data_IF_395339793667
#
_entry.id   IF_395339793667
#
_cell.length_a   1.000
_cell.length_b   1.000
_cell.length_c   1.000
_cell.angle_alpha   90.00
_cell.angle_beta   90.00
_cell.angle_gamma   90.00
#
_symmetry.space_group_name_H-M   'P 1'
#
loop_
_entity.id
_entity.type
_entity.pdbx_description
1 polymer ?
#
# COMPACT_ATOMS: atom_id res chain seq x y z
N UNK A 1 24.64 -12.65 -9.63
CA UNK A 1 22.86 -12.54 -10.55
C UNK A 1 21.76 -12.14 -9.71
N UNK A 2 21.43 -10.58 -9.08
CA UNK A 2 20.22 -10.45 -8.46
C UNK A 2 19.12 -10.73 -8.74
N UNK A 3 18.36 -11.34 -8.38
CA UNK A 3 16.82 -12.03 -8.73
C UNK A 3 16.33 -10.57 -8.65
N UNK A 4 15.51 -9.94 -9.87
CA UNK A 4 14.83 -8.81 -10.00
C UNK A 4 13.81 -9.65 -9.80
N UNK A 5 12.71 -8.95 -8.51
CA UNK A 5 11.54 -9.67 -8.37
C UNK A 5 10.33 -8.67 -9.79
N UNK A 6 9.57 -9.36 -10.07
CA UNK A 6 8.60 -9.02 -10.86
C UNK A 6 7.60 -8.59 -10.23
N UNK A 7 6.77 -8.04 -10.13
CA UNK A 7 5.70 -7.74 -9.92
C UNK A 7 4.57 -7.40 -10.87
N UNK A 8 3.55 -8.64 -11.13
CA UNK A 8 3.10 -8.38 -12.27
C UNK A 8 1.16 -8.06 -11.73
N UNK A 9 1.35 -8.50 -10.59
CA UNK A 9 -0.13 -8.12 -9.86
C UNK A 9 0.00 -6.78 -8.77
N UNK A 10 -1.51 -6.18 -8.95
CA UNK A 10 -1.59 -5.28 -7.51
C UNK A 10 -0.53 -5.70 -6.28
N UNK A 11 -0.40 -4.77 -6.00
CA UNK A 11 0.61 -4.56 -4.78
C UNK A 11 -0.48 -4.71 -3.31
N UNK A 12 -0.37 -6.02 -2.91
CA UNK A 12 -1.35 -6.06 -1.47
C UNK A 12 -0.84 -5.06 -0.44
N UNK A 13 -1.31 -4.44 -0.20
CA UNK A 13 -1.26 -2.79 1.17
C UNK A 13 -2.27 -3.26 2.68
N UNK A 14 -1.47 -3.05 3.20
CA UNK A 14 -2.22 -2.19 4.72
C UNK A 14 -2.23 -1.33 4.38
N UNK A 15 -3.22 -0.57 4.97
CA UNK A 15 -3.44 0.87 5.14
C UNK A 15 -3.66 1.44 6.15
N UNK A 16 -3.23 2.60 6.83
CA UNK A 16 -3.10 3.16 7.86
C UNK A 16 -3.74 4.52 7.83
N UNK A 17 -4.33 5.16 8.74
CA UNK A 17 -4.35 6.74 8.21
C UNK A 17 -5.66 7.06 9.19
N UNK A 18 -5.47 8.25 9.91
CA UNK A 18 -6.86 8.98 10.65
C UNK A 18 -8.31 9.13 10.78
N UNK A 19 -8.81 8.56 9.22
CA UNK A 19 -10.32 8.55 9.22
C UNK A 19 -10.34 7.50 8.04
N UNK A 20 -11.58 7.03 8.60
CA UNK A 20 -12.22 5.70 7.46
C UNK A 20 -12.50 6.82 5.90
N UNK A 21 -13.21 7.97 5.97
CA UNK A 21 -13.16 9.00 5.08
C UNK A 21 -12.42 9.60 4.21
N UNK A 22 -11.41 9.71 4.76
CA UNK A 22 -9.99 10.07 3.83
C UNK A 22 -9.50 8.82 3.40
N UNK A 23 -9.37 7.32 4.03
CA UNK A 23 -9.22 6.19 3.60
C UNK A 23 -10.62 5.86 1.98
N UNK A 24 -11.15 6.22 2.10
CA UNK A 24 -12.49 5.89 0.57
C UNK A 24 -12.46 6.42 -0.22
N UNK A 25 -11.36 8.03 -0.06
CA UNK A 25 -11.46 8.82 -1.18
C UNK A 25 -10.28 8.87 -1.68
N UNK A 26 -8.85 8.03 -1.06
CA UNK A 26 -8.10 7.96 -1.54
C UNK A 26 -7.87 6.27 -2.03
N UNK A 27 -8.32 5.51 -1.38
CA UNK A 27 -7.99 3.92 -1.86
C UNK A 27 -8.38 4.10 -3.28
N UNK A 28 -9.66 3.86 -3.29
CA UNK A 28 -10.43 4.15 -5.18
C UNK A 28 -9.33 4.22 -5.64
N UNK A 29 -8.68 5.08 -5.44
CA UNK A 29 -7.52 6.36 -6.63
C UNK A 29 -6.34 5.40 -6.46
N UNK A 30 -6.11 4.49 -5.02
CA UNK A 30 -5.02 3.37 -5.68
C UNK A 30 -5.18 1.93 -6.14
N UNK A 31 -6.66 2.11 -6.54
CA UNK A 31 -6.87 0.29 -6.47
C UNK A 31 -6.82 0.11 -8.53
N UNK A 32 -6.28 -0.64 -8.76
CA UNK A 32 -6.43 -0.58 -10.54
C UNK A 32 -7.43 -0.27 -11.17
N UNK A 33 -7.58 0.70 -12.25
CA UNK A 33 -8.87 1.11 -13.02
C UNK A 33 -9.05 -0.38 -14.01
N UNK A 34 -9.52 -1.36 -13.94
CA UNK A 34 -9.70 -2.54 -14.76
C UNK A 34 -10.52 -2.04 -16.02
N UNK A 35 -9.97 -1.37 -16.61
CA UNK A 35 -10.73 -1.11 -17.98
C UNK A 35 -10.01 -2.62 -18.89
N UNK A 36 -11.46 -3.47 -18.94
CA UNK A 36 -11.39 -5.22 -19.66
C UNK A 36 -11.72 -5.94 -19.33
N UNK A 37 -11.90 -7.22 -19.61
CA UNK A 37 -12.67 -8.53 -19.02
C UNK A 37 -11.63 -9.25 -18.60
N UNK A 38 -10.70 -9.69 -17.52
CA UNK A 38 -10.03 -10.42 -17.69
C UNK A 38 -10.72 -11.86 -16.76
N UNK A 39 -10.78 -12.83 -17.24
CA UNK A 39 -10.94 -14.35 -16.60
C UNK A 39 -9.81 -14.54 -15.67
N UNK A 40 -10.18 -14.89 -14.03
CA UNK A 40 -9.49 -15.74 -13.76
C UNK A 40 -8.82 -17.55 -14.06
N UNK A 41 -7.54 -17.68 -14.35
CA UNK A 41 -7.26 -18.27 -14.42
C UNK A 41 -6.35 -18.98 -13.45
N UNK A 42 -6.40 -20.19 -12.82
CA UNK A 42 -5.77 -20.59 -11.42
C UNK A 42 -3.74 -20.91 -12.21
N UNK A 43 -3.53 -20.64 -12.82
CA UNK A 43 -1.96 -21.06 -13.23
C UNK A 43 -0.77 -19.89 -13.18
N UNK A 44 -1.27 -18.59 -12.42
CA UNK A 44 -0.33 -17.48 -12.19
C UNK A 44 0.68 -17.64 -11.17
N UNK A 45 1.51 -18.92 -11.39
CA UNK A 45 2.97 -18.80 -10.79
C UNK A 45 4.38 -17.93 -11.63
N UNK A 46 5.26 -17.77 -10.71
CA UNK A 46 6.22 -16.70 -10.88
C UNK A 46 7.18 -17.25 -12.36
N UNK A 47 6.40 -16.58 -13.40
CA UNK A 47 7.66 -16.52 -14.32
C UNK A 47 8.23 -15.64 -15.19
N UNK A 48 9.58 -15.59 -15.52
CA UNK A 48 10.47 -14.60 -15.75
C UNK A 48 9.78 -14.18 -17.30
N UNK A 49 9.90 -12.93 -17.54
CA UNK A 49 9.58 -12.47 -18.98
C UNK A 49 9.92 -12.56 -19.81
N UNK A 50 9.78 -13.83 -20.55
CA UNK A 50 10.30 -14.14 -21.89
C UNK A 50 10.12 -12.42 -22.91
N UNK A 51 11.07 -12.31 -23.73
CA UNK A 51 11.35 -11.00 -24.00
C UNK A 51 10.47 -11.19 -25.47
N UNK A 52 9.25 -11.67 -25.83
CA UNK A 52 8.32 -11.69 -27.06
C UNK A 52 7.29 -10.91 -26.78
N UNK A 53 6.75 -10.07 -26.11
CA UNK A 53 5.50 -9.09 -26.40
C UNK A 53 5.70 -8.19 -25.80
N UNK A 54 5.45 -6.96 -26.56
CA UNK A 54 6.33 -5.35 -26.60
C UNK A 54 5.00 -4.60 -26.20
N UNK A 55 3.74 -5.55 -25.83
CA UNK A 55 2.45 -4.50 -25.39
C UNK A 55 1.48 -3.97 -24.59
N UNK A 56 2.71 -4.29 -23.44
CA UNK A 56 2.06 -3.94 -22.08
C UNK A 56 3.19 -2.26 -21.79
N UNK A 57 2.35 -1.70 -22.39
CA UNK A 57 2.78 -0.33 -22.43
C UNK A 57 2.35 0.04 -20.98
N UNK A 58 3.44 0.58 -19.80
CA UNK A 58 3.24 1.16 -18.37
C UNK A 58 1.83 0.10 -17.26
N UNK A 59 1.99 -0.66 -16.93
CA UNK A 59 1.46 -1.17 -15.49
C UNK A 59 1.28 -0.49 -14.74
N UNK A 60 0.26 0.44 -14.43
CA UNK A 60 0.12 1.49 -13.79
C UNK A 60 0.03 0.50 -12.29
N UNK A 61 1.21 0.04 -11.35
CA UNK A 61 1.36 -0.91 -10.34
C UNK A 61 0.37 -0.05 -9.23
N UNK A 62 -0.92 -0.56 -8.93
CA UNK A 62 -2.03 -0.20 -8.01
C UNK A 62 -1.86 -1.06 -6.86
N UNK A 63 -1.68 -0.14 -6.00
CA UNK A 63 -1.47 -1.30 -4.09
C UNK A 63 -3.22 -1.52 -4.53
N UNK A 64 -3.77 -2.85 -3.89
CA UNK A 64 -4.88 -3.07 -3.40
C UNK A 64 -5.09 -3.40 -1.63
N UNK A 65 -5.80 -2.36 -1.12
CA UNK A 65 -5.66 -2.42 0.32
C UNK A 65 -6.26 -3.66 0.95
N UNK A 66 -5.81 -4.35 1.48
CA UNK A 66 -6.64 -5.45 1.92
C UNK A 66 -6.85 -5.27 3.49
N UNK A 67 -6.54 -3.91 4.22
CA UNK A 67 -6.95 -3.79 5.39
C UNK A 67 -6.72 -2.47 5.84
N UNK A 68 -7.36 -1.70 6.53
CA UNK A 68 -7.05 -0.55 7.06
C UNK A 68 -6.98 0.08 8.45
N UNK A 69 -6.57 0.23 8.62
CA UNK A 69 -6.31 0.72 10.49
C UNK A 69 -6.48 2.00 11.13
N UNK A 70 -7.18 2.73 11.73
CA UNK A 70 -6.92 3.95 12.08
C UNK A 70 -6.26 4.36 13.50
N UNK A 71 -5.97 3.40 14.27
CA UNK A 71 -5.25 4.05 15.15
C UNK A 71 -3.66 3.23 15.25
N UNK A 72 -3.05 4.32 15.95
CA UNK A 72 -1.92 3.71 16.52
C UNK A 72 -1.19 2.74 17.10
N UNK A 73 -2.19 2.24 18.04
CA UNK A 73 -2.03 1.14 19.28
C UNK A 73 -2.42 -0.25 18.18
N UNK A 74 -3.50 -0.12 17.68
CA UNK A 74 -4.07 -1.42 16.52
C UNK A 74 -2.89 -1.65 15.41
N UNK A 75 -2.50 -0.34 15.08
CA UNK A 75 -1.04 -0.84 14.01
C UNK A 75 0.13 -1.33 14.36
N UNK A 76 0.38 -1.04 15.73
CA UNK A 76 1.29 -2.03 16.98
C UNK A 76 0.91 -3.08 16.92
N UNK A 77 -0.13 -3.81 16.68
CA UNK A 77 -0.80 -4.54 17.23
C UNK A 77 -1.16 -5.53 15.99
N UNK A 78 -1.20 -5.07 15.05
CA UNK A 78 -2.41 -5.59 13.84
C UNK A 78 -1.20 -5.99 12.95
N UNK A 79 -0.30 -5.42 12.47
CA UNK A 79 0.71 -5.05 11.32
C UNK A 79 1.21 -6.30 11.18
N UNK A 80 1.88 -6.46 11.94
CA UNK A 80 2.89 -8.25 12.41
C UNK A 80 1.84 -9.22 11.49
N UNK A 81 0.43 -9.40 12.24
CA UNK A 81 0.29 -10.66 11.55
C UNK A 81 -0.77 -10.58 10.35
N UNK A 82 -1.10 -9.34 9.87
CA UNK A 82 -1.04 -8.68 8.46
C UNK A 82 -0.13 -9.41 7.60
N UNK A 83 1.06 -8.99 8.04
CA UNK A 83 2.11 -9.07 7.28
C UNK A 83 2.37 -10.53 7.28
N UNK A 84 1.61 -11.68 7.80
CA UNK A 84 1.86 -12.75 8.12
C UNK A 84 0.81 -13.57 7.27
N UNK A 85 -0.21 -12.63 6.94
CA UNK A 85 -1.35 -13.66 5.97
C UNK A 85 -2.37 -14.41 7.43
N UNK A 86 -1.79 -13.61 8.27
CA UNK A 86 -3.26 -13.36 9.48
C UNK A 86 -4.37 -12.40 9.36
N UNK A 87 -5.33 -12.38 9.43
CA UNK A 87 -6.42 -11.80 9.53
C UNK A 87 -6.06 -11.16 11.31
N UNK A 88 -6.44 -9.71 11.26
CA UNK A 88 -6.30 -9.06 12.72
C UNK A 88 -7.59 -9.87 13.80
N UNK A 89 -7.32 -10.68 14.67
CA UNK A 89 -8.28 -11.32 15.05
C UNK A 89 -9.51 -11.14 15.51
N UNK A 90 -9.12 -10.31 16.60
CA UNK A 90 -10.45 -9.41 17.41
C UNK A 90 -10.74 -8.17 16.54
N UNK A 91 -10.23 -7.79 15.04
CA UNK A 91 -10.45 -6.60 15.11
C UNK A 91 -11.65 -5.94 14.94
N UNK A 92 -11.80 -4.54 15.66
CA UNK A 92 -13.38 -3.99 15.20
C UNK A 92 -13.69 -4.03 13.46
N UNK A 93 -14.67 -4.48 13.09
CA UNK A 93 -14.58 -4.99 11.32
C UNK A 93 -15.02 -3.07 11.37
N UNK A 94 -14.26 -3.09 10.10
CA UNK A 94 -14.37 -1.84 9.33
C UNK A 94 -14.39 -2.52 7.63
N UNK A 95 -14.83 -1.64 7.12
CA UNK A 95 -15.60 -1.90 5.67
C UNK A 95 -14.53 -1.38 4.51
N UNK A 96 -13.49 -0.77 5.17
CA UNK A 96 -12.34 -0.46 4.38
C UNK A 96 -10.87 -1.61 3.87
N UNK A 97 -11.07 -2.43 2.62
CA UNK A 97 -10.20 -2.91 2.42
C UNK A 97 -10.96 -3.98 1.48
N UNK A 98 -9.92 -5.59 0.79
CA UNK A 98 -10.77 -6.60 0.53
C UNK A 98 -11.00 -7.32 1.56
N UNK A 99 -9.84 -7.37 3.11
CA UNK A 99 -9.90 -8.61 3.97
C UNK A 99 -9.38 -9.85 3.46
N UNK A 100 -8.83 -9.81 2.21
CA UNK A 100 -8.70 -11.25 1.29
C UNK A 100 -7.27 -11.17 1.99
N UNK A 101 -7.07 -11.78 3.35
CA UNK A 101 -5.57 -12.21 4.23
C UNK A 101 -4.63 -13.26 3.52
N UNK A 102 -5.33 -14.01 2.07
CA UNK A 102 -4.84 -14.51 1.86
C UNK A 102 -3.77 -14.41 0.96
N UNK A 103 -3.75 -12.65 0.43
CA UNK A 103 -3.06 -11.76 -0.01
C UNK A 103 -1.97 -11.37 0.68
N UNK A 104 -0.65 -12.28 0.58
CA UNK A 104 0.24 -10.68 1.84
C UNK A 104 0.56 -10.04 1.25
N UNK A 105 0.69 -8.98 2.26
CA UNK A 105 0.70 -7.72 2.27
C UNK A 105 2.18 -7.17 1.34
N UNK A 106 2.64 -6.32 0.71
CA UNK A 106 3.67 -6.24 0.13
C UNK A 106 3.95 -4.37 0.40
N UNK A 107 3.14 -3.79 0.82
CA UNK A 107 3.23 -2.17 1.16
C UNK A 107 2.67 -2.11 2.77
N UNK A 108 3.25 -0.92 3.03
CA UNK A 108 2.30 -0.42 4.07
C UNK A 108 1.73 0.86 3.94
N UNK A 109 1.09 1.69 3.86
CA UNK A 109 0.59 2.84 3.36
C UNK A 109 -0.11 4.08 4.65
N UNK A 110 1.15 4.68 5.12
CA UNK A 110 0.97 5.25 6.44
C UNK A 110 0.51 6.62 5.86
N UNK A 111 -0.40 7.59 6.22
CA UNK A 111 -1.23 8.81 5.82
C UNK A 111 -0.77 9.82 6.49
N UNK A 112 -1.00 10.69 6.20
CA UNK A 112 -0.45 12.02 7.44
C UNK A 112 -0.95 12.03 8.81
N UNK A 113 -1.74 11.39 9.46
CA UNK A 113 -2.55 11.45 10.46
C UNK A 113 -1.30 10.42 10.98
N UNK A 114 -0.49 10.09 11.05
CA UNK A 114 0.64 8.99 11.73
C UNK A 114 1.82 10.45 11.82
N UNK A 115 2.29 10.40 12.80
CA UNK A 115 3.87 10.71 13.24
C UNK A 115 4.83 10.18 12.95
N UNK A 116 6.03 11.01 12.71
CA UNK A 116 7.13 10.34 11.93
C UNK A 116 7.57 9.18 13.26
N UNK A 117 7.15 9.66 14.42
CA UNK A 117 7.75 8.83 15.37
C UNK A 117 7.23 7.45 15.58
N UNK A 118 5.24 7.25 15.27
CA UNK A 118 4.73 6.24 14.94
C UNK A 118 4.96 5.60 14.08
N UNK A 119 5.29 5.95 12.80
CA UNK A 119 5.56 5.20 11.72
C UNK A 119 6.89 4.43 12.38
N UNK A 120 7.96 5.40 12.62
CA UNK A 120 9.45 4.61 12.97
C UNK A 120 9.45 3.40 14.05
N UNK A 121 8.30 3.61 14.85
CA UNK A 121 8.02 2.94 15.93
C UNK A 121 7.52 1.24 15.34
N UNK A 122 6.47 1.46 14.59
CA UNK A 122 5.92 0.37 13.88
C UNK A 122 7.03 -0.36 13.18
N UNK A 123 7.52 0.76 11.92
CA UNK A 123 8.67 0.13 11.54
C UNK A 123 9.44 -0.92 12.01
N UNK A 124 9.91 -0.26 13.34
CA UNK A 124 10.92 -0.93 14.45
C UNK A 124 10.45 -1.97 15.04
N UNK A 125 9.43 -2.32 15.27
CA UNK A 125 8.92 -3.58 15.88
C UNK A 125 7.94 -4.66 14.53
N UNK A 126 8.29 -4.20 13.16
CA UNK A 126 7.59 -5.34 12.31
C UNK A 126 8.05 -5.29 10.87
N UNK A 127 9.10 -4.22 10.80
CA UNK A 127 10.29 -4.35 10.02
C UNK A 127 10.90 -5.92 9.75
N UNK A 128 11.23 -6.05 8.00
CA UNK A 128 11.83 -7.35 8.18
C UNK A 128 10.60 -8.78 8.58
N UNK A 129 9.61 -8.70 8.63
CA UNK A 129 8.77 -9.38 9.13
C UNK A 129 7.41 -10.13 7.75
N UNK A 130 7.76 -9.24 6.31
CA UNK A 130 7.07 -9.97 5.60
C UNK A 130 7.54 -11.05 5.35
N UNK A 131 6.39 -12.07 4.47
CA UNK A 131 6.45 -13.74 4.77
C UNK A 131 7.24 -13.55 3.31
N UNK A 132 6.70 -13.00 2.30
CA UNK A 132 7.30 -13.13 0.79
C UNK A 132 8.32 -11.83 0.60
N UNK A 133 8.98 -11.85 1.39
CA UNK A 133 10.21 -10.64 1.14
C UNK A 133 9.53 -9.33 1.10
N UNK A 134 10.56 -8.26 0.78
CA UNK A 134 10.30 -7.18 1.36
C UNK A 134 9.67 -6.52 1.24
N UNK A 135 8.96 -5.61 2.23
CA UNK A 135 8.25 -4.54 2.12
C UNK A 135 8.15 -3.22 2.13
N UNK A 136 7.41 -2.64 1.35
CA UNK A 136 7.46 -1.22 0.85
C UNK A 136 6.69 -0.70 2.19
N UNK A 137 7.44 0.59 2.76
CA UNK A 137 6.85 1.36 4.03
C UNK A 137 6.93 2.61 3.76
N UNK A 138 5.68 2.82 2.89
CA UNK A 138 5.68 4.49 2.13
C UNK A 138 5.05 5.30 3.46
N UNK A 139 5.51 6.32 3.90
CA UNK A 139 4.36 6.93 5.18
C UNK A 139 4.04 8.70 4.56
N UNK A 140 3.43 9.38 4.37
CA UNK A 140 3.47 10.60 3.88
C UNK A 140 4.22 11.17 4.78
N UNK A 141 5.03 12.09 4.21
CA UNK A 141 5.85 12.89 4.66
C UNK A 141 5.52 14.05 5.98
N UNK A 142 5.27 13.92 7.12
CA UNK A 142 4.53 15.30 8.36
C UNK A 142 4.96 16.73 8.24
N UNK A 143 5.99 17.10 7.09
CA UNK A 143 6.56 18.22 7.18
C UNK A 143 5.96 19.04 6.10
N UNK A 144 5.32 18.03 4.74
CA UNK A 144 4.37 18.62 4.19
C UNK A 144 2.68 18.72 4.74
N UNK A 145 2.30 20.19 5.06
CA UNK A 145 1.52 20.84 6.03
C UNK A 145 0.30 20.14 4.50
N UNK A 146 -1.17 20.08 5.35
CA UNK A 146 -2.70 20.26 4.79
C UNK A 146 -2.45 21.29 3.61
N UNK A 147 -3.28 20.99 2.29
CA UNK A 147 -3.09 22.07 1.49
C UNK A 147 -3.98 23.39 2.28
N UNK A 148 -3.33 24.67 2.15
CA UNK A 148 -4.24 25.87 2.58
C UNK A 148 -5.72 25.99 2.74
N UNK A 149 -6.27 25.32 2.25
CA UNK A 149 -7.68 25.81 1.76
C UNK A 149 -8.35 24.18 2.04
N UNK A 150 -8.98 23.82 3.35
CA UNK A 150 -9.25 22.22 3.23
C UNK A 150 -10.96 22.92 3.11
N UNK A 151 -11.29 22.26 1.83
CA UNK A 151 -12.64 22.20 1.43
C UNK A 151 -13.82 20.91 2.69
N UNK A 152 -15.21 20.88 2.35
CA UNK A 152 -15.89 20.32 3.75
C UNK A 152 -14.93 18.88 3.36
N UNK A 153 -14.92 18.65 4.71
CA UNK A 153 -14.43 17.18 5.36
C UNK A 153 -13.14 17.42 5.31
N UNK A 154 -12.37 18.86 5.56
CA UNK A 154 -11.15 18.74 6.18
C UNK A 154 -9.79 18.91 5.08
N UNK A 155 -10.34 18.70 3.95
CA UNK A 155 -8.93 18.70 2.75
C UNK A 155 -9.67 19.06 1.93
N UNK A 156 -8.34 20.02 0.87
CA UNK A 156 -9.01 20.82 0.23
C UNK A 156 -9.17 19.92 -1.54
N UNK A 157 -9.87 20.63 -2.12
CA UNK A 157 -10.03 19.93 -3.55
C UNK A 157 -8.97 19.64 -3.87
N UNK A 158 -9.01 18.31 -4.64
CA UNK A 158 -7.84 17.50 -5.32
C UNK A 158 -6.88 16.96 -4.02
N UNK A 159 -7.53 16.65 -2.83
CA UNK A 159 -6.10 16.26 -1.79
C UNK A 159 -5.94 14.26 -2.07
N UNK A 160 -7.55 13.96 -2.53
CA UNK A 160 -6.92 12.11 -2.31
C UNK A 160 -6.90 12.28 -3.32
N UNK A 161 -6.83 12.69 -4.61
CA UNK A 161 -5.88 12.88 -5.98
C UNK A 161 -3.70 12.82 -6.06
N UNK A 162 -4.02 14.11 -5.20
CA UNK A 162 -2.62 14.10 -4.96
C UNK A 162 -2.13 13.10 -4.09
N UNK A 163 -3.07 12.97 -3.09
CA UNK A 163 -2.14 11.44 -1.99
C UNK A 163 -2.10 10.50 -3.05
N UNK A 164 -2.50 9.97 -3.20
CA UNK A 164 -2.77 8.74 -4.36
C UNK A 164 -1.87 8.92 -5.36
N UNK A 165 -1.51 9.82 -5.99
CA UNK A 165 -0.55 10.19 -7.00
C UNK A 165 1.33 9.97 -6.01
N UNK A 166 1.50 10.52 -5.20
CA UNK A 166 2.50 10.66 -4.26
C UNK A 166 2.72 9.45 -3.81
N UNK A 167 2.01 8.58 -3.63
CA UNK A 167 1.91 7.26 -2.85
C UNK A 167 2.55 6.44 -3.85
N UNK A 168 1.33 6.24 -5.23
CA UNK A 168 1.77 5.56 -6.99
C UNK A 168 3.53 6.16 -7.12
N UNK A 169 4.38 7.12 -7.19
CA UNK A 169 5.07 7.86 -7.52
C UNK A 169 6.41 6.84 -6.53
N UNK A 170 5.87 6.80 -5.22
CA UNK A 170 6.40 6.54 -4.29
C UNK A 170 7.05 4.70 -4.01
N UNK A 171 5.64 4.03 -4.40
CA UNK A 171 5.76 2.78 -4.78
C UNK A 171 6.47 2.16 -6.34
N UNK A 172 6.24 2.98 -7.08
CA UNK A 172 6.64 2.66 -8.69
C UNK A 172 8.26 2.92 -8.33
N UNK A 173 8.58 4.02 -7.94
CA UNK A 173 9.87 4.04 -7.19
C UNK A 173 10.78 2.97 -6.66
N UNK A 174 9.58 2.41 -5.70
CA UNK A 174 10.34 1.11 -4.79
C UNK A 174 10.51 0.04 -5.71
N UNK A 175 9.74 -0.20 -6.68
CA UNK A 175 9.52 -1.63 -7.35
C UNK A 175 10.73 -0.71 -8.49
N UNK A 176 10.42 -0.02 -9.37
CA UNK A 176 12.03 0.23 -10.64
C UNK A 176 13.09 -0.09 -9.69
N UNK A 177 13.71 0.10 -8.25
CA UNK A 177 14.94 0.02 -7.10
C UNK A 177 14.79 -1.55 -7.04
N UNK A 178 13.98 -2.58 -7.50
CA UNK A 178 14.30 -3.92 -7.57
C UNK A 178 13.43 -4.46 -6.40
N UNK A 179 12.47 -3.47 -5.57
CA UNK A 179 11.24 -4.30 -4.39
C UNK A 179 12.53 -4.77 -3.29
N UNK A 180 13.83 -4.44 -2.97
CA UNK A 180 14.40 -4.62 -2.18
C UNK A 180 14.24 -3.93 -0.37
N UNK A 181 14.42 -2.72 -0.61
CA UNK A 181 14.63 -2.01 0.29
C UNK A 181 13.12 -2.12 1.48
N UNK A 182 13.52 -1.81 2.46
CA UNK A 182 12.58 -1.66 4.01
C UNK A 182 12.55 -0.60 4.36
N UNK A 183 13.31 0.40 3.74
CA UNK A 183 13.29 1.57 4.39
C UNK A 183 12.34 2.46 4.63
N UNK A 184 11.95 3.78 5.50
CA UNK A 184 10.43 3.84 4.85
C UNK A 184 11.02 5.23 3.71
N UNK A 185 10.01 5.21 2.78
CA UNK A 185 9.50 6.05 1.84
C UNK A 185 9.00 7.38 2.30
N UNK A 186 9.08 8.49 2.18
CA UNK A 186 8.37 9.22 2.65
C UNK A 186 7.82 10.01 0.91
N UNK A 187 6.60 10.51 1.48
CA UNK A 187 5.84 11.25 -0.36
C UNK A 187 5.10 12.41 0.71
#
# INVERSE_FOLDING_TARGET
MSNKIVITEPVPAIGCGGSFKTAESVFPLLSPKIEGSWSWSSEFRWKQPSDSNPSVTKLEFMSAVIHFITSFEEAKTYVGDLLAGRGPGECPPNHVGSHDYSKHARCILFGRGYTEEQVREIHSLHGGKGVDGPVAWIAGDPTVGPPPNPGPGGYGPGFAEKAAESVKEALSKWIENGAQSEEIIWY
#
